data_IF_283202239088
#
_entry.id   IF_283202239088
#
_cell.length_a   1.000
_cell.length_b   1.000
_cell.length_c   1.000
_cell.angle_alpha   90.00
_cell.angle_beta   90.00
_cell.angle_gamma   90.00
#
_symmetry.space_group_name_H-M   'P 1'
#
loop_
_entity.id
_entity.type
_entity.pdbx_description
1 polymer ?
#
# COMPACT_ATOMS: atom_id res chain seq x y z
N UNK A 1 54.09 7.46 -48.96
CA UNK A 1 52.99 7.41 -49.25
C UNK A 1 51.83 7.42 -48.58
N UNK A 2 51.39 8.59 -48.30
CA UNK A 2 50.12 9.07 -48.24
C UNK A 2 49.76 8.59 -46.49
N UNK A 3 49.95 9.85 -45.43
CA UNK A 3 49.20 11.28 -45.24
C UNK A 3 47.66 11.17 -44.90
N UNK A 4 47.27 11.38 -43.40
CA UNK A 4 46.17 12.24 -43.20
C UNK A 4 46.24 11.78 -41.48
N UNK A 5 46.43 12.75 -40.47
CA UNK A 5 45.92 14.19 -39.92
C UNK A 5 44.52 14.05 -40.06
N UNK A 6 44.10 14.22 -38.87
CA UNK A 6 43.46 15.81 -38.24
C UNK A 6 43.26 15.99 -36.83
N UNK A 7 43.89 17.02 -36.34
CA UNK A 7 43.09 17.50 -34.81
C UNK A 7 42.12 17.33 -34.21
N UNK A 8 42.30 17.09 -32.82
CA UNK A 8 42.31 18.36 -31.71
C UNK A 8 40.99 19.01 -31.44
N UNK A 9 40.78 19.05 -30.16
CA UNK A 9 40.50 20.26 -29.21
C UNK A 9 40.12 19.50 -27.55
N UNK A 10 40.68 19.94 -26.50
CA UNK A 10 40.28 19.99 -25.55
C UNK A 10 39.89 22.18 -25.34
N UNK A 11 39.03 22.28 -24.58
CA UNK A 11 38.48 23.62 -24.11
C UNK A 11 37.95 23.62 -22.64
N UNK A 12 38.28 24.69 -22.23
CA UNK A 12 37.91 24.50 -20.67
C UNK A 12 36.89 25.89 -20.52
N UNK A 13 36.36 25.91 -19.14
CA UNK A 13 35.96 27.51 -18.44
C UNK A 13 34.36 27.38 -19.32
N UNK A 14 33.21 27.75 -18.56
CA UNK A 14 33.24 28.41 -16.73
C UNK A 14 31.79 29.34 -16.66
N UNK A 15 31.28 29.17 -15.53
CA UNK A 15 30.72 29.78 -14.50
C UNK A 15 29.38 30.62 -14.80
N UNK A 16 28.69 30.23 -13.97
CA UNK A 16 27.31 31.24 -13.56
C UNK A 16 26.09 32.12 -14.09
N UNK A 17 24.96 31.57 -12.66
CA UNK A 17 24.02 32.67 -12.85
C UNK A 17 22.21 32.34 -13.81
N UNK A 18 21.79 31.74 -12.79
CA UNK A 18 20.06 32.60 -12.51
C UNK A 18 19.06 32.52 -13.18
N UNK A 19 18.19 31.82 -12.73
CA UNK A 19 16.63 32.69 -13.05
C UNK A 19 15.66 31.58 -12.94
N UNK A 20 14.59 31.49 -11.85
CA UNK A 20 13.56 30.89 -11.72
C UNK A 20 12.32 30.78 -12.62
N UNK A 21 11.98 29.32 -13.43
CA UNK A 21 10.25 29.06 -13.40
C UNK A 21 10.19 27.93 -13.32
N UNK A 22 9.09 27.88 -12.50
CA UNK A 22 7.60 27.38 -12.29
C UNK A 22 7.62 26.07 -13.23
N UNK A 23 7.99 24.54 -12.19
CA UNK A 23 7.18 23.34 -12.38
C UNK A 23 5.82 23.44 -11.70
N UNK A 24 4.66 23.28 -12.69
CA UNK A 24 3.22 22.63 -12.07
C UNK A 24 3.15 21.34 -11.95
N UNK A 25 3.24 21.39 -10.26
CA UNK A 25 3.21 19.93 -9.90
C UNK A 25 1.65 19.24 -9.76
N UNK A 26 1.39 18.29 -10.72
CA UNK A 26 -0.12 17.60 -10.82
C UNK A 26 -0.44 17.11 -9.28
N UNK A 27 -1.70 17.31 -8.85
CA UNK A 27 -1.98 16.77 -7.42
C UNK A 27 -2.79 15.78 -7.54
N UNK A 28 -2.28 14.66 -6.87
CA UNK A 28 -2.76 13.18 -6.71
C UNK A 28 -3.70 13.59 -5.60
N UNK A 29 -4.72 12.75 -5.16
CA UNK A 29 -6.13 13.04 -4.25
C UNK A 29 -5.52 11.88 -3.23
N UNK A 30 -4.90 11.81 -2.47
CA UNK A 30 -4.88 11.23 -0.28
C UNK A 30 -6.22 11.18 -0.33
N UNK A 31 -7.28 10.48 -0.18
CA UNK A 31 -8.18 10.29 1.26
C UNK A 31 -7.89 8.87 1.44
N UNK A 32 -7.45 9.52 2.98
CA UNK A 32 -7.56 8.35 4.22
C UNK A 32 -8.65 8.08 4.66
N UNK A 33 -9.19 6.58 5.03
CA UNK A 33 -10.62 7.19 5.73
C UNK A 33 -10.44 6.72 7.24
N UNK A 34 -10.92 7.68 7.98
CA UNK A 34 -10.93 7.76 9.14
C UNK A 34 -11.06 6.80 9.94
N UNK A 35 -11.14 5.80 11.50
CA UNK A 35 -12.29 4.98 11.84
C UNK A 35 -12.73 5.38 13.22
N UNK A 36 -14.10 5.78 13.11
CA UNK A 36 -15.14 6.44 14.04
C UNK A 36 -15.82 5.11 14.87
N UNK A 37 -16.03 5.07 16.38
CA UNK A 37 -16.48 4.63 16.92
C UNK A 37 -17.19 3.47 16.47
N UNK A 38 -17.30 2.14 17.35
CA UNK A 38 -17.98 1.56 18.17
C UNK A 38 -17.30 1.25 19.57
N UNK A 39 -18.34 1.54 20.84
CA UNK A 39 -17.41 0.42 22.01
C UNK A 39 -18.59 0.54 22.68
N UNK A 40 -18.81 -0.17 23.55
CA UNK A 40 -19.90 -0.38 24.53
C UNK A 40 -21.49 -0.38 24.86
N UNK A 41 -22.16 -1.75 24.66
CA UNK A 41 -22.69 -1.86 25.50
C UNK A 41 -23.16 -3.49 25.68
N UNK A 42 -23.48 -3.68 26.91
CA UNK A 42 -23.69 -5.12 27.16
C UNK A 42 -22.84 -6.11 28.11
N UNK A 43 -22.31 -5.92 29.27
CA UNK A 43 -22.87 -7.22 30.20
C UNK A 43 -24.03 -7.36 30.46
N UNK A 44 -23.48 -8.96 30.45
CA UNK A 44 -24.87 -9.66 31.93
C UNK A 44 -25.95 -10.02 31.94
N UNK A 45 -26.86 -11.17 31.85
CA UNK A 45 -27.36 -11.72 33.39
C UNK A 45 -28.97 -11.73 32.40
N UNK A 46 -29.82 -12.65 31.83
CA UNK A 46 -30.77 -13.35 32.34
C UNK A 46 -31.44 -14.66 32.04
N UNK A 47 -31.61 -15.53 32.46
CA UNK A 47 -32.05 -17.02 32.18
C UNK A 47 -33.82 -16.83 32.36
N UNK A 48 -33.99 -17.71 30.96
CA UNK A 48 -35.19 -18.86 31.17
C UNK A 48 -35.77 -18.90 29.99
N UNK A 49 -35.53 -20.48 29.70
CA UNK A 49 -36.61 -20.99 28.55
C UNK A 49 -38.37 -21.47 28.54
N UNK A 50 -39.26 -22.13 27.99
CA UNK A 50 -39.36 -21.85 26.38
C UNK A 50 -40.83 -22.04 26.69
N UNK A 51 -41.72 -21.10 25.85
CA UNK A 51 -42.81 -21.71 25.40
C UNK A 51 -43.56 -21.47 24.16
N UNK A 52 -43.67 -22.60 22.95
CA UNK A 52 -45.17 -22.57 21.83
C UNK A 52 -45.16 -21.57 21.39
N UNK A 53 -45.34 -22.21 20.37
CA UNK A 53 -46.94 -21.79 19.15
C UNK A 53 -47.48 -20.51 19.45
N UNK A 54 -47.58 -20.07 18.76
CA UNK A 54 -48.81 -20.08 17.63
C UNK A 54 -49.20 -18.64 16.34
N UNK A 55 -49.31 -19.19 15.11
CA UNK A 55 -49.94 -18.09 13.96
C UNK A 55 -51.23 -17.93 14.42
N UNK A 56 -52.01 -17.37 13.70
CA UNK A 56 -52.48 -17.27 12.95
C UNK A 56 -52.69 -15.98 10.96
N UNK A 57 -53.48 -16.76 10.42
CA UNK A 57 -53.62 -16.56 9.06
C UNK A 57 -54.61 -15.52 8.60
N UNK A 58 -54.01 -14.93 7.46
CA UNK A 58 -55.44 -14.18 6.53
C UNK A 58 -56.06 -13.01 6.43
N UNK A 59 -55.73 -12.12 5.76
CA UNK A 59 -56.77 -11.32 4.96
C UNK A 59 -57.76 -10.44 5.51
N UNK A 60 -57.76 -9.09 5.07
CA UNK A 60 -58.50 -8.56 3.88
C UNK A 60 -57.96 -6.88 3.58
N UNK A 61 -59.14 -6.20 3.14
CA UNK A 61 -58.42 -5.52 2.21
C UNK A 61 -58.49 -3.73 1.91
N UNK A 62 -58.12 -3.16 0.96
CA UNK A 62 -57.29 -1.21 1.26
C UNK A 62 -59.33 -0.38 1.16
N UNK A 63 -58.94 0.20 1.71
CA UNK A 63 -59.87 1.48 1.98
C UNK A 63 -59.51 2.75 0.86
N UNK A 64 -60.33 2.90 -0.41
CA UNK A 64 -60.52 3.70 -0.80
C UNK A 64 -60.34 5.42 -0.29
N UNK A 65 -59.82 6.50 0.00
CA UNK A 65 -61.09 8.15 -0.55
C UNK A 65 -60.50 9.30 -0.84
N UNK A 66 -60.82 10.40 -1.46
CA UNK A 66 -60.40 10.78 -2.65
C UNK A 66 -60.25 12.28 -2.14
N UNK A 67 -59.99 12.67 -3.71
CA UNK A 67 -59.53 14.57 -3.63
C UNK A 67 -60.90 14.95 -4.22
N UNK A 68 -61.04 16.25 -4.62
CA UNK A 68 -61.28 17.40 -5.33
C UNK A 68 -60.74 18.48 -5.07
N UNK A 69 -60.10 19.30 -5.88
CA UNK A 69 -60.31 20.62 -6.47
C UNK A 69 -59.27 21.32 -6.69
N UNK A 70 -58.52 21.71 -7.93
CA UNK A 70 -59.48 22.41 -9.01
C UNK A 70 -60.04 23.45 -8.98
N UNK A 71 -59.67 24.49 -9.58
CA UNK A 71 -59.27 24.89 -10.30
C UNK A 71 -59.01 26.96 -10.28
N UNK A 72 -58.68 27.70 -11.89
CA UNK A 72 -58.11 27.67 -12.22
C UNK A 72 -57.37 29.66 -12.62
N UNK A 73 -55.88 29.94 -13.24
CA UNK A 73 -55.57 30.77 -14.62
C UNK A 73 -55.64 31.79 -14.62
N UNK A 74 -55.56 32.65 -15.52
CA UNK A 74 -54.15 32.59 -16.00
C UNK A 74 -53.68 34.01 -17.01
N UNK A 75 -52.60 34.40 -17.16
CA UNK A 75 -51.85 35.11 -18.43
C UNK A 75 -50.98 36.15 -18.25
N UNK A 76 -50.10 36.48 -18.53
CA UNK A 76 -49.61 37.15 -19.95
C UNK A 76 -48.17 37.39 -19.76
N UNK A 77 -47.03 37.21 -20.80
CA UNK A 77 -46.05 37.45 -21.08
C UNK A 77 -46.73 38.47 -22.71
N UNK A 78 -46.21 39.56 -23.34
CA UNK A 78 -44.89 38.98 -23.50
C UNK A 78 -43.55 40.66 -24.21
N UNK A 79 -42.29 41.03 -23.84
CA UNK A 79 -41.05 41.13 -24.94
C UNK A 79 -40.97 42.51 -25.14
N UNK A 80 -40.17 42.88 -25.86
CA UNK A 80 -38.72 43.48 -25.55
C UNK A 80 -38.42 45.12 -25.84
N UNK A 81 -37.62 45.90 -25.86
CA UNK A 81 -36.76 46.87 -26.33
C UNK A 81 -36.52 47.74 -25.34
N UNK A 82 -35.69 48.53 -25.08
CA UNK A 82 -34.83 49.44 -26.07
C UNK A 82 -33.06 50.11 -25.37
N UNK A 83 -32.35 50.11 -26.38
CA UNK A 83 -31.09 50.86 -25.35
C UNK A 83 -31.28 52.20 -24.84
N UNK A 84 -30.61 52.36 -23.62
CA UNK A 84 -29.97 53.68 -23.56
C UNK A 84 -28.52 54.08 -23.04
N UNK A 85 -27.77 54.50 -23.76
CA UNK A 85 -26.49 54.99 -23.55
C UNK A 85 -26.25 55.37 -22.38
N UNK A 86 -25.45 54.54 -21.14
CA UNK A 86 -24.92 55.64 -19.85
C UNK A 86 -23.37 55.30 -19.90
N UNK A 87 -22.87 56.11 -19.76
CA UNK A 87 -21.33 56.64 -20.08
C UNK A 87 -20.55 55.82 -18.83
N UNK A 88 -18.99 55.38 -18.99
CA UNK A 88 -18.39 54.75 -17.97
C UNK A 88 -17.92 55.60 -16.73
N UNK A 89 -18.62 54.36 -15.65
CA UNK A 89 -18.48 54.87 -14.36
C UNK A 89 -16.44 55.10 -14.12
N UNK A 90 -16.07 55.89 -13.98
CA UNK A 90 -14.66 56.23 -13.63
C UNK A 90 -14.77 54.94 -12.65
N UNK A 91 -13.58 53.64 -13.14
CA UNK A 91 -13.43 52.82 -12.02
C UNK A 91 -12.61 53.80 -10.95
N UNK A 92 -12.47 53.80 -10.06
CA UNK A 92 -12.00 53.89 -7.96
C UNK A 92 -11.36 52.81 -8.45
N UNK A 93 -9.81 53.05 -7.91
CA UNK A 93 -8.86 51.81 -7.55
C UNK A 93 -9.25 51.12 -6.69
N UNK A 94 -9.48 49.91 -6.86
CA UNK A 94 -9.65 48.72 -6.15
C UNK A 94 -9.10 48.85 -4.57
N UNK A 95 -9.16 49.35 -3.27
CA UNK A 95 -8.79 49.21 -2.45
C UNK A 95 -8.66 48.19 -2.27
N UNK A 96 -7.55 47.86 -1.95
CA UNK A 96 -6.66 46.25 -0.89
C UNK A 96 -8.70 45.88 -0.12
N UNK A 97 -8.99 44.85 -0.31
CA UNK A 97 -9.59 44.21 0.97
C UNK A 97 -9.22 44.02 2.05
N UNK A 98 -9.08 44.92 3.38
CA UNK A 98 -8.27 44.89 4.53
C UNK A 98 -8.66 42.76 4.81
N UNK A 99 -7.96 42.11 4.76
CA UNK A 99 -7.81 40.73 4.83
C UNK A 99 -8.43 40.88 6.97
N UNK A 100 -9.56 41.22 6.73
CA UNK A 100 -9.65 40.76 8.52
C UNK A 100 -9.96 39.32 8.65
N UNK A 101 -9.02 38.87 9.36
CA UNK A 101 -8.76 37.56 9.64
C UNK A 101 -9.94 37.29 10.12
N UNK A 102 -10.53 36.16 9.58
CA UNK A 102 -11.54 35.22 9.67
C UNK A 102 -11.59 35.25 11.23
N UNK A 103 -11.99 35.45 12.41
CA UNK A 103 -12.03 35.65 13.62
C UNK A 103 -11.91 33.82 14.17
N UNK A 104 -11.13 33.04 14.67
CA UNK A 104 -11.19 31.80 14.74
C UNK A 104 -12.41 31.57 15.98
N UNK A 105 -13.23 30.32 15.79
CA UNK A 105 -14.10 30.62 16.57
C UNK A 105 -13.88 29.81 18.16
N UNK A 106 -12.91 29.10 18.07
CA UNK A 106 -11.65 28.40 19.20
C UNK A 106 -11.43 29.21 19.87
N UNK A 107 -11.67 29.28 21.47
CA UNK A 107 -11.08 29.85 22.06
C UNK A 107 -9.93 29.88 22.45
N UNK A 108 -8.34 30.82 21.97
CA UNK A 108 -7.63 30.34 22.24
C UNK A 108 -6.46 30.80 23.83
N UNK A 109 -6.69 29.91 24.93
CA UNK A 109 -5.53 30.62 25.68
C UNK A 109 -4.41 30.59 25.95
N UNK A 110 -3.18 31.40 26.22
CA UNK A 110 -1.96 31.03 26.32
C UNK A 110 -2.03 29.96 27.70
N UNK A 111 -0.85 29.19 27.29
CA UNK A 111 -0.74 28.22 28.53
C UNK A 111 0.23 28.83 29.88
N UNK A 112 0.70 28.30 30.59
CA UNK A 112 1.68 28.81 31.27
C UNK A 112 3.25 28.85 31.01
N UNK A 113 3.47 28.73 29.77
CA UNK A 113 4.52 29.08 28.81
C UNK A 113 5.91 27.62 29.64
N UNK A 114 5.23 26.93 30.34
CA UNK A 114 6.31 25.84 30.59
C UNK A 114 5.38 24.31 29.96
N UNK A 115 6.38 23.83 29.65
CA UNK A 115 5.63 22.41 29.35
C UNK A 115 4.41 21.08 30.87
N UNK A 116 3.25 21.19 30.70
CA UNK A 116 2.73 20.38 31.80
C UNK A 116 3.38 18.97 31.63
N UNK A 117 4.13 18.61 33.37
CA UNK A 117 4.83 17.94 33.54
C UNK A 117 4.06 16.73 35.30
N UNK A 118 2.74 17.39 35.51
CA UNK A 118 2.01 16.87 36.18
C UNK A 118 1.59 15.38 36.31
N UNK A 119 2.24 14.46 35.29
CA UNK A 119 2.09 13.36 35.44
C UNK A 119 3.40 12.61 35.29
N UNK A 120 4.65 13.49 35.77
CA UNK A 120 6.04 12.86 35.95
C UNK A 120 6.72 13.16 34.22
N UNK A 121 6.67 13.94 33.13
CA UNK A 121 6.84 14.08 31.94
C UNK A 121 8.02 14.41 32.32
N UNK A 122 8.99 14.16 31.48
CA UNK A 122 10.36 14.21 31.31
C UNK A 122 10.88 14.48 29.89
N UNK A 123 11.62 15.65 29.47
CA UNK A 123 11.83 16.29 28.32
C UNK A 123 13.44 14.89 27.90
N UNK A 124 13.25 14.35 26.93
CA UNK A 124 14.66 13.56 26.89
C UNK A 124 15.13 14.14 24.91
N UNK A 125 16.41 13.60 24.59
CA UNK A 125 16.57 13.90 23.28
C UNK A 125 18.37 12.79 22.90
N UNK A 126 17.74 11.83 22.15
CA UNK A 126 18.86 10.86 21.92
C UNK A 126 19.00 11.57 20.57
N UNK A 127 20.51 10.82 20.54
CA UNK A 127 21.10 10.76 19.30
C UNK A 127 20.99 10.30 17.90
N UNK A 128 20.23 9.90 17.37
CA UNK A 128 20.65 9.05 16.26
C UNK A 128 21.22 9.38 14.47
N UNK A 129 21.94 10.46 15.15
CA UNK A 129 22.97 10.13 13.56
C UNK A 129 23.26 9.34 13.50
N UNK A 130 24.04 8.44 14.18
CA UNK A 130 24.81 7.57 13.60
C UNK A 130 23.85 6.42 13.09
N UNK A 131 22.48 6.38 13.02
CA UNK A 131 21.50 5.25 12.22
C UNK A 131 21.68 5.84 10.67
N UNK A 132 20.90 7.34 11.23
CA UNK A 132 20.34 8.47 9.28
C UNK A 132 21.54 8.94 8.86
N UNK A 133 22.68 8.63 9.59
CA UNK A 133 23.97 8.89 8.41
C UNK A 133 24.34 7.57 7.77
N UNK A 134 23.80 6.23 7.98
CA UNK A 134 24.20 5.12 7.53
C UNK A 134 23.24 4.66 6.41
N UNK A 135 21.99 5.30 6.67
CA UNK A 135 20.93 4.90 6.14
C UNK A 135 20.38 6.17 4.92
N UNK A 136 20.86 5.44 3.76
CA UNK A 136 20.86 6.77 2.41
C UNK A 136 19.41 6.01 1.44
N UNK A 137 19.30 5.02 1.79
CA UNK A 137 17.88 4.53 1.16
C UNK A 137 16.49 5.52 1.02
N UNK A 138 16.91 6.14 1.93
CA UNK A 138 15.51 6.98 1.94
C UNK A 138 15.64 8.59 2.52
N UNK A 139 14.71 9.90 2.13
CA UNK A 139 14.74 10.91 2.49
C UNK A 139 14.89 11.03 4.00
N UNK A 140 14.15 10.38 4.42
CA UNK A 140 13.38 10.47 6.22
C UNK A 140 13.79 9.10 7.10
N UNK A 141 14.66 8.90 6.88
CA UNK A 141 15.41 7.57 7.47
C UNK A 141 14.98 7.53 8.89
N UNK A 142 14.72 8.62 10.19
CA UNK A 142 14.52 8.62 11.40
C UNK A 142 12.94 8.43 11.44
N UNK A 143 11.72 8.12 10.16
CA UNK A 143 10.23 8.16 10.45
C UNK A 143 10.26 6.50 10.52
N UNK A 144 11.60 6.45 10.42
CA UNK A 144 11.43 4.38 10.73
C UNK A 144 11.59 3.79 12.46
N UNK A 145 12.45 4.84 12.85
CA UNK A 145 12.60 5.01 14.58
C UNK A 145 10.85 5.37 15.00
N UNK A 146 10.65 6.68 14.71
CA UNK A 146 8.86 6.72 15.41
C UNK A 146 8.00 5.96 14.95
N UNK A 147 8.02 5.14 13.98
CA UNK A 147 7.22 4.09 13.52
C UNK A 147 7.08 3.19 14.32
N UNK A 148 8.54 2.76 14.59
CA UNK A 148 8.65 1.63 15.58
C UNK A 148 8.35 1.69 17.11
N UNK A 149 8.61 2.87 17.43
CA UNK A 149 8.17 3.81 18.94
C UNK A 149 6.72 3.17 19.33
N UNK A 150 6.03 4.35 18.22
CA UNK A 150 4.07 4.17 18.01
C UNK A 150 3.94 2.32 18.23
N UNK A 151 4.20 1.50 17.33
CA UNK A 151 4.37 0.40 17.61
C UNK A 151 4.57 -0.31 18.51
N UNK A 152 5.58 0.14 19.42
CA UNK A 152 5.73 -0.47 20.39
C UNK A 152 4.87 0.00 21.53
N UNK A 153 4.88 1.52 21.49
CA UNK A 153 4.25 1.94 22.99
C UNK A 153 2.42 1.88 22.33
N UNK A 154 2.06 1.80 21.30
CA UNK A 154 1.00 1.99 21.10
C UNK A 154 0.30 3.74 20.74
N UNK A 155 -0.33 3.66 19.91
CA UNK A 155 -0.84 5.21 19.39
C UNK A 155 -1.73 5.73 20.49
N UNK A 156 -2.27 5.09 21.93
CA UNK A 156 -3.02 5.92 22.73
C UNK A 156 -2.03 6.66 23.74
N UNK A 157 -0.66 5.92 23.42
CA UNK A 157 0.48 6.54 24.57
C UNK A 157 0.47 8.06 24.45
N UNK A 158 0.48 8.16 23.10
CA UNK A 158 1.08 9.77 22.43
C UNK A 158 0.00 10.44 22.21
N UNK A 159 -1.59 10.14 21.99
CA UNK A 159 -2.50 11.06 21.81
C UNK A 159 -3.49 10.96 22.76
N UNK A 160 -3.25 10.48 24.00
CA UNK A 160 -3.92 10.68 25.10
C UNK A 160 -4.24 11.49 25.66
N UNK A 161 -4.80 11.69 26.94
CA UNK A 161 -4.82 12.95 27.90
C UNK A 161 -3.50 13.43 28.51
N UNK A 162 -2.63 12.32 28.64
CA UNK A 162 -1.25 12.93 28.71
C UNK A 162 0.12 13.48 27.91
N UNK A 163 -0.35 15.01 28.22
CA UNK A 163 0.28 15.62 27.09
C UNK A 163 1.91 15.20 26.70
N UNK A 164 2.04 14.53 25.98
CA UNK A 164 3.63 14.03 25.32
C UNK A 164 3.76 14.07 24.08
N UNK A 165 5.28 14.65 23.79
CA UNK A 165 5.94 15.12 22.25
C UNK A 165 6.74 14.08 21.68
N UNK A 166 6.76 13.46 20.55
CA UNK A 166 7.52 12.48 19.85
C UNK A 166 8.00 13.42 18.39
N UNK A 167 9.56 13.89 18.86
CA UNK A 167 9.76 14.52 17.21
C UNK A 167 10.98 14.32 17.02
N UNK A 168 11.07 13.53 15.76
CA UNK A 168 12.39 13.30 14.91
C UNK A 168 12.89 14.28 14.05
N UNK A 169 14.11 14.57 13.84
CA UNK A 169 15.05 14.93 12.82
C UNK A 169 16.01 14.27 12.13
N UNK A 170 16.95 14.44 11.55
CA UNK A 170 17.98 13.37 11.36
C UNK A 170 19.26 13.48 12.13
N UNK A 171 19.48 14.23 13.02
CA UNK A 171 20.09 14.10 14.00
C UNK A 171 19.15 13.47 15.23
N UNK A 172 18.60 14.15 15.86
CA UNK A 172 17.75 13.94 17.03
C UNK A 172 16.47 13.55 16.95
N UNK A 173 16.16 12.44 17.88
CA UNK A 173 14.60 12.42 18.39
C UNK A 173 14.38 12.96 19.85
N UNK A 174 13.64 13.77 20.38
CA UNK A 174 13.33 14.46 21.33
C UNK A 174 11.94 14.06 22.04
N UNK A 175 11.48 13.55 23.05
CA UNK A 175 10.57 13.05 23.11
C UNK A 175 9.94 13.81 24.51
N UNK A 176 8.83 13.69 25.17
CA UNK A 176 8.46 14.05 26.40
C UNK A 176 7.55 13.15 26.31
N UNK A 177 7.82 12.20 27.41
CA UNK A 177 6.64 11.40 28.17
C UNK A 177 7.22 11.03 29.53
N UNK A 178 6.77 9.96 30.12
CA UNK A 178 6.42 9.48 31.53
C UNK A 178 7.95 8.71 31.33
N UNK A 179 8.49 8.11 32.42
CA UNK A 179 9.43 7.75 32.64
C UNK A 179 9.84 6.10 31.96
N UNK A 180 8.24 5.56 32.19
CA UNK A 180 8.04 4.29 32.03
C UNK A 180 8.02 4.11 30.24
N UNK A 181 7.71 4.96 29.61
CA UNK A 181 7.58 4.81 27.92
C UNK A 181 9.09 5.55 27.80
N UNK A 182 9.89 6.37 28.15
CA UNK A 182 10.95 6.69 28.02
C UNK A 182 12.30 5.69 27.25
N UNK A 183 11.93 4.92 28.89
CA UNK A 183 12.50 3.57 28.67
C UNK A 183 12.30 2.44 27.61
N UNK A 184 11.03 1.92 26.92
CA UNK A 184 11.11 1.70 25.76
C UNK A 184 10.93 2.56 24.67
N UNK A 185 11.28 3.43 24.65
CA UNK A 185 12.26 4.52 23.91
C UNK A 185 13.48 4.46 23.30
N UNK A 186 13.66 4.49 24.51
CA UNK A 186 15.51 4.18 24.52
C UNK A 186 15.64 2.43 24.33
N UNK A 187 15.03 1.53 24.51
CA UNK A 187 15.16 0.16 23.93
C UNK A 187 15.14 0.07 22.85
N UNK A 188 14.12 0.95 22.44
CA UNK A 188 13.81 1.31 20.78
C UNK A 188 15.07 1.39 20.00
N UNK A 189 15.24 2.79 20.45
CA UNK A 189 16.87 3.55 19.69
C UNK A 189 18.07 2.63 19.65
N UNK A 190 18.03 2.04 20.83
CA UNK A 190 19.71 1.46 20.91
C UNK A 190 19.76 0.09 19.59
N UNK A 191 18.55 -0.34 19.00
CA UNK A 191 18.17 -1.37 18.59
C UNK A 191 18.52 -0.59 16.84
N UNK A 192 18.16 0.79 16.31
CA UNK A 192 18.42 1.45 15.26
C UNK A 192 19.96 2.02 15.36
N UNK A 193 20.80 2.36 16.55
CA UNK A 193 22.04 3.35 16.43
C UNK A 193 23.10 2.03 16.63
N UNK A 194 22.73 0.92 17.32
CA UNK A 194 23.83 -0.05 17.59
C UNK A 194 24.63 -0.14 16.26
N UNK A 195 25.37 -0.58 15.92
CA UNK A 195 26.36 -0.15 14.83
C UNK A 195 26.66 -1.84 14.27
N UNK A 196 26.35 -3.14 14.82
CA UNK A 196 26.36 -4.74 14.32
C UNK A 196 25.10 -5.22 13.80
N UNK A 197 24.10 -4.02 13.66
CA UNK A 197 22.85 -4.42 13.02
C UNK A 197 22.83 -3.52 12.12
N UNK A 198 23.51 -2.72 11.00
CA UNK A 198 23.72 -1.63 10.42
C UNK A 198 22.98 -1.95 8.78
N UNK A 199 23.50 -3.15 8.09
CA UNK A 199 23.01 -3.84 7.62
C UNK A 199 22.96 -5.03 7.34
N UNK A 200 21.72 -5.86 7.03
CA UNK A 200 21.72 -7.34 7.67
C UNK A 200 21.11 -7.99 5.87
N UNK A 201 21.86 -8.77 5.75
CA UNK A 201 21.26 -9.65 4.07
C UNK A 201 19.97 -10.21 4.88
N UNK A 202 19.24 -10.69 3.86
CA UNK A 202 18.19 -11.41 4.26
C UNK A 202 17.77 -11.94 3.01
N UNK A 203 17.77 -13.89 2.99
CA UNK A 203 16.86 -14.12 1.78
C UNK A 203 15.44 -14.30 2.43
N UNK A 204 15.02 -13.80 1.31
CA UNK A 204 13.29 -14.23 0.88
C UNK A 204 13.43 -15.31 -0.20
N UNK A 205 12.55 -16.29 -0.25
CA UNK A 205 11.35 -17.25 -1.07
C UNK A 205 10.25 -17.11 -0.82
N UNK A 206 9.61 -16.75 -2.34
CA UNK A 206 8.10 -16.46 -2.52
C UNK A 206 8.00 -17.80 -3.13
N UNK A 207 7.19 -19.08 -2.71
CA UNK A 207 6.86 -19.98 -2.83
C UNK A 207 4.79 -20.05 -3.12
N UNK A 208 4.69 -20.67 -4.46
CA UNK A 208 3.16 -20.75 -4.47
C UNK A 208 2.70 -22.37 -4.84
N UNK A 209 1.80 -22.88 -3.66
CA UNK A 209 1.68 -24.49 -3.58
C UNK A 209 -0.09 -24.11 -3.69
N UNK A 210 -0.84 -25.22 -5.17
CA UNK A 210 -2.07 -25.45 -5.28
C UNK A 210 -2.35 -26.63 -4.08
N UNK A 211 -1.98 -27.37 -3.18
CA UNK A 211 -2.74 -27.78 -2.14
C UNK A 211 -1.69 -27.23 -0.68
N UNK A 212 -2.53 -27.51 0.17
CA UNK A 212 -2.15 -27.36 1.96
C UNK A 212 -1.36 -28.51 2.28
N UNK A 213 -1.60 -29.63 1.42
CA UNK A 213 -1.22 -30.70 2.45
C UNK A 213 0.40 -31.09 2.21
N UNK A 214 1.24 -30.10 2.31
CA UNK A 214 2.59 -29.84 2.29
C UNK A 214 2.86 -30.12 4.04
N UNK A 215 1.93 -29.26 4.71
CA UNK A 215 2.21 -29.30 6.25
C UNK A 215 2.24 -30.89 6.77
N UNK A 216 1.53 -32.23 6.18
CA UNK A 216 1.52 -32.87 6.44
C UNK A 216 2.80 -33.83 6.77
N UNK A 217 3.57 -33.32 5.13
CA UNK A 217 5.26 -33.71 5.88
C UNK A 217 6.32 -33.02 6.38
N UNK A 218 5.73 -31.99 6.48
CA UNK A 218 6.56 -30.65 6.86
C UNK A 218 6.51 -30.72 8.70
N UNK A 219 5.62 -31.69 9.41
CA UNK A 219 5.17 -31.20 10.72
C UNK A 219 6.17 -31.91 11.44
N UNK A 220 7.09 -32.33 11.12
CA UNK A 220 8.15 -32.80 12.36
C UNK A 220 9.23 -31.79 12.15
N UNK A 221 9.44 -30.67 10.81
CA UNK A 221 10.63 -29.86 10.38
C UNK A 221 9.95 -28.40 10.93
N UNK A 222 9.24 -28.20 11.28
CA UNK A 222 8.17 -27.10 11.71
C UNK A 222 7.96 -26.27 13.40
N UNK A 223 8.06 -26.03 13.70
CA UNK A 223 7.65 -24.89 15.09
C UNK A 223 6.33 -23.77 14.86
N UNK A 224 5.34 -23.96 15.66
CA UNK A 224 4.41 -23.09 15.47
C UNK A 224 4.84 -21.61 16.04
N UNK A 225 4.49 -20.54 15.43
CA UNK A 225 4.57 -19.61 16.08
C UNK A 225 3.44 -18.67 16.20
N UNK A 226 2.73 -17.65 17.09
CA UNK A 226 1.46 -16.98 17.23
C UNK A 226 0.70 -16.30 15.87
N UNK A 227 0.00 -16.37 15.29
CA UNK A 227 -0.11 -15.64 14.45
C UNK A 227 -1.76 -15.05 15.20
N UNK A 228 -1.57 -13.31 14.53
CA UNK A 228 -3.22 -12.55 15.12
C UNK A 228 -3.85 -12.64 13.86
N UNK A 229 -3.68 -12.56 12.16
CA UNK A 229 -4.43 -12.74 11.51
C UNK A 229 -5.08 -14.22 11.22
N UNK A 230 -6.51 -14.08 10.80
CA UNK A 230 -6.97 -15.31 10.48
C UNK A 230 -7.04 -15.64 9.51
N UNK A 231 -6.71 -17.39 9.23
CA UNK A 231 -6.10 -17.92 8.23
C UNK A 231 -5.08 -17.95 7.31
N UNK A 232 -3.98 -17.28 8.29
CA UNK A 232 -2.12 -17.19 8.15
C UNK A 232 -1.83 -18.30 9.68
N UNK A 233 -0.73 -18.78 8.95
CA UNK A 233 0.17 -19.86 9.86
C UNK A 233 1.27 -19.41 9.77
N UNK A 234 2.28 -19.59 10.78
CA UNK A 234 3.31 -19.23 10.78
C UNK A 234 4.27 -20.37 11.60
N UNK A 235 5.40 -20.76 11.41
CA UNK A 235 6.74 -21.59 12.12
C UNK A 235 7.62 -21.60 12.15
N UNK A 236 8.80 -21.58 12.93
CA UNK A 236 10.25 -21.76 13.05
C UNK A 236 10.66 -22.49 12.77
N UNK A 237 11.88 -23.07 12.05
CA UNK A 237 12.41 -24.60 11.66
C UNK A 237 14.11 -23.96 11.40
N UNK A 238 14.50 -24.76 10.98
CA UNK A 238 16.24 -24.65 10.66
C UNK A 238 16.45 -24.58 9.35
N UNK A 239 17.55 -24.35 9.17
CA UNK A 239 17.90 -23.68 7.38
C UNK A 239 18.24 -24.84 6.64
N UNK A 240 18.61 -25.81 7.33
CA UNK A 240 18.83 -27.82 6.67
C UNK A 240 17.30 -27.88 6.48
N UNK A 241 16.50 -27.64 7.54
CA UNK A 241 14.96 -28.27 7.54
C UNK A 241 14.47 -27.67 6.34
N UNK A 242 14.50 -26.62 6.12
CA UNK A 242 14.16 -25.55 4.68
C UNK A 242 14.48 -26.18 3.89
N UNK A 243 16.14 -26.43 3.64
CA UNK A 243 16.16 -27.17 2.22
C UNK A 243 15.69 -28.54 2.21
N UNK A 244 15.59 -29.68 3.00
CA UNK A 244 14.35 -30.59 3.05
C UNK A 244 12.79 -29.89 2.33
N UNK A 245 12.68 -29.25 3.20
CA UNK A 245 11.25 -28.88 2.74
C UNK A 245 11.00 -28.10 1.44
N UNK A 246 11.99 -27.49 0.65
CA UNK A 246 12.21 -26.91 -0.21
C UNK A 246 12.09 -27.97 -1.36
N UNK A 247 13.04 -29.24 -0.93
CA UNK A 247 13.34 -30.08 -2.12
C UNK A 247 12.34 -31.26 -2.16
N UNK A 248 11.03 -30.46 -1.25
CA UNK A 248 9.97 -32.17 -1.18
C UNK A 248 8.92 -30.73 -2.19
N UNK A 249 8.62 -29.77 -1.76
CA UNK A 249 7.83 -29.06 -2.20
C UNK A 249 8.22 -28.96 -4.03
N UNK A 250 9.50 -28.79 -4.11
CA UNK A 250 9.96 -28.59 -5.89
C UNK A 250 9.62 -29.99 -6.28
N UNK A 251 9.33 -31.41 -5.68
CA UNK A 251 8.96 -32.55 -6.90
C UNK A 251 7.47 -32.30 -6.97
N UNK A 252 7.04 -31.57 -6.67
CA UNK A 252 5.17 -31.63 -6.66
C UNK A 252 5.31 -30.51 -7.88
N UNK A 253 3.88 -30.99 -8.52
CA UNK A 253 3.41 -30.46 -9.89
C UNK A 253 2.70 -29.26 -9.68
N UNK A 254 1.86 -29.18 -8.78
CA UNK A 254 1.99 -27.87 -8.36
C UNK A 254 2.46 -26.40 -7.94
N UNK A 255 3.93 -26.63 -7.64
CA UNK A 255 5.06 -26.09 -7.27
C UNK A 255 5.09 -24.78 -7.92
N UNK A 256 5.52 -23.86 -7.26
CA UNK A 256 5.77 -22.74 -8.49
C UNK A 256 6.94 -21.85 -7.67
N UNK A 257 7.72 -21.49 -8.19
CA UNK A 257 8.74 -20.34 -7.30
C UNK A 257 8.26 -18.84 -7.75
N UNK A 258 7.62 -17.53 -7.26
CA UNK A 258 7.49 -16.65 -7.48
C UNK A 258 8.35 -15.48 -7.39
N UNK A 259 9.38 -15.52 -6.64
CA UNK A 259 10.45 -15.03 -6.06
C UNK A 259 11.48 -15.50 -5.26
N UNK A 260 12.94 -14.99 -4.98
CA UNK A 260 13.95 -15.70 -4.34
C UNK A 260 15.09 -14.39 -4.09
N UNK A 261 14.66 -12.89 -3.67
CA UNK A 261 15.40 -11.86 -4.26
C UNK A 261 16.31 -12.17 -2.22
N UNK A 262 17.58 -11.80 -2.61
CA UNK A 262 18.57 -11.65 -1.43
C UNK A 262 18.60 -10.42 -1.31
N UNK A 263 18.14 -9.73 -0.14
CA UNK A 263 17.96 -8.47 0.49
C UNK A 263 18.94 -7.93 1.11
N UNK A 264 19.42 -6.91 1.12
CA UNK A 264 20.40 -6.14 2.41
C UNK A 264 19.46 -5.26 2.72
N UNK A 265 18.82 -5.16 3.58
CA UNK A 265 18.12 -4.11 4.25
C UNK A 265 18.64 -3.69 6.08
N UNK A 266 18.53 -2.46 6.36
CA UNK A 266 19.37 -1.86 7.37
C UNK A 266 18.26 -1.89 7.76
N UNK A 267 18.19 -2.29 9.64
CA UNK A 267 17.06 -1.87 10.72
C UNK A 267 16.14 -1.05 10.55
N UNK A 268 14.75 -1.80 11.08
CA UNK A 268 13.81 -1.18 10.71
C UNK A 268 13.39 -0.24 9.02
N UNK A 269 14.11 0.10 8.45
CA UNK A 269 13.84 -0.07 7.38
C UNK A 269 12.56 -0.91 5.98
N UNK A 270 12.18 -0.55 4.91
CA UNK A 270 11.44 -1.16 4.36
C UNK A 270 12.04 -1.87 3.47
N UNK A 271 12.16 -2.91 3.07
CA UNK A 271 11.71 -3.63 1.43
C UNK A 271 10.59 -4.12 0.83
N UNK A 272 10.31 -3.36 -0.30
CA UNK A 272 9.43 -3.41 -0.87
C UNK A 272 9.75 -4.13 -2.36
N UNK A 273 8.40 -4.91 -2.56
CA UNK A 273 8.83 -5.69 -3.94
C UNK A 273 7.39 -5.65 -4.56
N UNK A 274 7.78 -5.25 -5.84
CA UNK A 274 6.15 -4.74 -6.36
C UNK A 274 6.28 -5.93 -7.78
N UNK A 275 5.42 -6.64 -7.84
CA UNK A 275 4.90 -6.91 -9.53
C UNK A 275 3.65 -6.95 -9.47
N UNK A 276 2.74 -5.71 -10.54
CA UNK A 276 2.03 -5.74 -10.76
C UNK A 276 1.62 -5.74 -12.20
N UNK A 277 0.74 -5.59 -13.05
CA UNK A 277 0.22 -5.48 -14.46
C UNK A 277 -1.09 -4.48 -14.53
N UNK A 278 -1.14 -3.90 -15.88
CA UNK A 278 -2.52 -3.20 -15.59
C UNK A 278 -3.12 -4.36 -16.36
N UNK A 279 -4.86 -4.28 -15.95
CA UNK A 279 -5.43 -5.40 -17.23
C UNK A 279 -6.72 -4.24 -17.40
N UNK A 280 -6.45 -3.95 -19.01
CA UNK A 280 -7.47 -3.41 -19.42
C UNK A 280 -8.69 -3.62 -19.54
N UNK A 281 -10.01 -2.88 -19.93
CA UNK A 281 -11.52 -3.33 -19.89
C UNK A 281 -12.04 -2.13 -20.20
N UNK A 282 -13.20 -1.78 -20.98
CA UNK A 282 -14.55 -1.07 -21.50
C UNK A 282 -15.19 -0.86 -20.42
N UNK A 283 -14.93 -0.16 -19.68
CA UNK A 283 -15.65 0.13 -18.57
C UNK A 283 -17.15 1.10 -19.00
N UNK A 284 -16.96 2.38 -19.58
CA UNK A 284 -18.02 3.20 -19.89
C UNK A 284 -17.94 3.95 -21.27
N UNK A 285 -18.30 4.66 -21.46
CA UNK A 285 -18.99 5.61 -22.73
C UNK A 285 -18.96 6.78 -22.80
N UNK A 286 -17.68 7.26 -23.31
CA UNK A 286 -17.58 8.35 -23.40
C UNK A 286 -17.80 9.38 -24.71
N UNK A 287 -17.72 10.72 -25.20
CA UNK A 287 -17.56 11.22 -26.40
C UNK A 287 -16.67 10.79 -27.61
N UNK A 288 -16.32 11.06 -28.29
CA UNK A 288 -15.25 10.91 -29.19
C UNK A 288 -14.89 11.93 -29.89
N UNK A 289 -13.43 12.35 -29.60
CA UNK A 289 -13.25 13.85 -29.97
C UNK A 289 -13.72 14.99 -29.24
N UNK A 290 -14.66 14.97 -28.32
CA UNK A 290 -15.59 16.32 -27.75
C UNK A 290 -16.67 16.40 -29.01
N UNK A 291 -17.01 15.32 -29.60
CA UNK A 291 -18.19 15.63 -30.34
C UNK A 291 -19.08 15.08 -29.89
N UNK A 292 -20.48 16.34 -29.34
CA UNK A 292 -21.36 15.75 -28.67
C UNK A 292 -22.29 14.56 -30.06
N UNK A 293 -22.79 13.56 -29.04
CA UNK A 293 -23.22 12.62 -29.84
C UNK A 293 -22.88 11.24 -30.56
N UNK A 294 -21.58 11.57 -30.76
CA UNK A 294 -20.77 11.01 -30.84
C UNK A 294 -20.43 9.52 -29.84
N UNK A 295 -20.33 8.47 -29.41
CA UNK A 295 -19.98 7.52 -27.92
C UNK A 295 -19.26 6.82 -28.51
N UNK A 296 -18.61 6.41 -27.89
CA UNK A 296 -17.63 5.08 -28.29
C UNK A 296 -16.89 4.66 -26.90
N UNK A 297 -17.20 3.16 -26.57
CA UNK A 297 -15.81 2.40 -25.09
C UNK A 297 -14.54 3.55 -24.99
N UNK A 298 -14.84 3.38 -23.61
CA UNK A 298 -13.98 4.24 -23.08
C UNK A 298 -13.27 3.22 -22.21
N UNK A 299 -11.60 2.80 -22.38
CA UNK A 299 -11.02 2.22 -21.55
C UNK A 299 -10.72 2.26 -20.13
N UNK A 300 -10.51 1.68 -19.18
CA UNK A 300 -9.95 1.92 -17.73
C UNK A 300 -9.19 0.72 -18.00
N UNK A 301 -8.63 0.40 -16.28
CA UNK A 301 -7.34 -0.37 -16.44
C UNK A 301 -7.97 -0.64 -14.78
N UNK A 302 -7.64 -2.23 -14.05
CA UNK A 302 -7.09 -2.25 -12.81
C UNK A 302 -5.64 -3.24 -12.60
N UNK A 303 -4.76 -2.36 -11.63
CA UNK A 303 -3.60 -3.09 -11.90
C UNK A 303 -3.87 -4.29 -10.55
N UNK A 304 -3.61 -5.66 -11.35
CA UNK A 304 -3.38 -7.32 -10.90
C UNK A 304 -2.13 -7.31 -10.65
N UNK A 305 -1.35 -8.29 -9.65
CA UNK A 305 -1.02 -8.51 -9.10
C UNK A 305 -0.47 -8.40 -7.75
N UNK A 306 0.89 -8.32 -6.96
CA UNK A 306 1.03 -7.59 -5.47
C UNK A 306 2.45 -6.97 -5.08
N UNK A 307 2.10 -6.41 -3.77
CA UNK A 307 3.05 -5.77 -3.33
C UNK A 307 3.41 -6.50 -2.28
N UNK A 308 4.47 -6.75 -1.46
CA UNK A 308 5.15 -7.11 -0.49
C UNK A 308 6.27 -6.31 0.20
N UNK A 309 6.07 -6.02 1.46
CA UNK A 309 6.86 -4.92 2.15
C UNK A 309 7.24 -5.96 3.25
N UNK A 310 8.52 -5.51 3.83
CA UNK A 310 9.45 -6.23 5.14
C UNK A 310 10.23 -5.68 5.61
N UNK A 311 9.54 -5.14 7.01
CA UNK A 311 10.83 -4.20 7.15
C UNK A 311 11.35 -4.84 8.96
N UNK A 312 12.19 -5.45 8.43
CA UNK A 312 12.89 -6.17 9.98
C UNK A 312 13.62 -4.99 10.95
N UNK A 313 13.60 -5.26 12.10
CA UNK A 313 14.42 -5.03 13.36
C UNK A 313 14.83 -6.05 13.91
N UNK A 314 16.25 -5.97 13.89
CA UNK A 314 16.81 -7.29 14.97
C UNK A 314 16.76 -6.34 16.49
N UNK A 315 16.71 -7.55 17.86
CA UNK A 315 16.97 -7.01 19.25
C UNK A 315 18.44 -6.65 19.16
N UNK A 316 18.68 -5.88 20.58
CA UNK A 316 20.51 -5.42 20.47
C UNK A 316 21.24 -6.71 20.65
N UNK A 317 21.16 -7.64 21.12
CA UNK A 317 22.03 -8.73 21.32
C UNK A 317 22.25 -9.68 19.88
N UNK A 318 21.26 -9.58 18.61
CA UNK A 318 20.98 -9.80 17.70
C UNK A 318 20.38 -11.36 17.61
N UNK A 319 20.02 -11.65 18.52
CA UNK A 319 19.20 -13.44 18.81
C UNK A 319 18.46 -13.52 17.99
N UNK A 320 17.20 -12.29 18.16
CA UNK A 320 16.25 -12.64 17.55
C UNK A 320 15.42 -11.32 16.62
N UNK A 321 15.05 -11.66 15.28
CA UNK A 321 14.43 -10.78 14.53
C UNK A 321 12.94 -10.57 14.92
N UNK A 322 12.55 -9.40 14.50
CA UNK A 322 11.10 -8.85 14.72
C UNK A 322 11.30 -8.53 13.45
N UNK A 323 10.08 -8.60 12.43
CA UNK A 323 9.94 -8.17 11.14
C UNK A 323 8.03 -7.86 11.29
N UNK A 324 7.80 -6.55 10.19
CA UNK A 324 6.83 -6.39 9.92
C UNK A 324 6.48 -6.94 8.51
N UNK A 325 5.63 -7.92 8.39
CA UNK A 325 5.18 -8.31 6.63
C UNK A 325 3.88 -7.67 6.30
N UNK A 326 3.88 -6.96 5.37
CA UNK A 326 2.63 -6.50 4.66
C UNK A 326 2.97 -7.24 3.36
N UNK A 327 1.46 -7.78 3.12
CA UNK A 327 1.40 -8.11 1.46
C UNK A 327 -0.10 -8.04 1.12
N UNK A 328 -0.12 -7.03 0.04
CA UNK A 328 -1.40 -7.21 -1.07
C UNK A 328 -1.22 -7.47 -2.25
N UNK A 329 -2.47 -8.52 -2.33
CA UNK A 329 -2.85 -9.29 -4.03
C UNK A 329 -3.96 -8.53 -4.29
N UNK A 330 -4.20 -8.50 -5.55
CA UNK A 330 -5.18 -8.05 -6.25
C UNK A 330 -4.93 -8.57 -7.47
N UNK A 331 -6.45 -9.51 -7.31
CA UNK A 331 -6.45 -10.31 -9.04
C UNK A 331 -7.75 -10.00 -9.53
N UNK A 332 -8.23 -9.78 -10.66
CA UNK A 332 -9.50 -9.66 -11.32
C UNK A 332 -9.87 -11.02 -12.22
N UNK A 333 -10.95 -11.74 -11.32
CA UNK A 333 -10.87 -13.13 -11.52
C UNK A 333 -12.16 -13.62 -12.65
N UNK A 334 -12.60 -12.32 -12.56
CA UNK A 334 -13.86 -12.12 -14.22
C UNK A 334 -14.18 -10.79 -14.80
N UNK A 335 -13.98 -10.71 -15.93
CA UNK A 335 -14.96 -9.30 -16.70
C UNK A 335 -16.31 -9.66 -17.45
N UNK A 336 -17.01 -9.54 -16.50
CA UNK A 336 -18.60 -9.34 -16.55
C UNK A 336 -18.84 -8.26 -17.81
N UNK A 337 -19.09 -8.72 -19.21
CA UNK A 337 -19.10 -7.85 -20.15
C UNK A 337 -20.89 -7.92 -20.36
N UNK A 338 -21.51 -6.88 -21.19
CA UNK A 338 -23.22 -6.40 -21.18
C UNK A 338 -22.70 -5.63 -22.33
N UNK A 339 -23.82 -5.57 -22.97
CA UNK A 339 -23.71 -4.44 -24.63
C UNK A 339 -24.89 -3.61 -24.35
N UNK A 340 -24.47 -2.17 -24.71
CA UNK A 340 -25.25 -1.05 -24.35
C UNK A 340 -25.93 -0.63 -25.68
N UNK A 341 -26.87 -0.46 -26.17
CA UNK A 341 -27.25 -0.09 -27.77
C UNK A 341 -27.16 1.24 -27.92
N UNK A 342 -26.03 2.10 -28.44
CA UNK A 342 -25.67 3.06 -29.29
C UNK A 342 -26.94 4.06 -30.06
N UNK A 343 -27.62 5.12 -29.32
CA UNK A 343 -28.12 5.93 -30.54
C UNK A 343 -27.25 6.64 -30.97
N UNK A 344 -26.63 6.43 -32.93
CA UNK A 344 -25.51 7.00 -33.63
C UNK A 344 -26.38 7.71 -34.29
N UNK A 345 -26.50 8.69 -35.08
CA UNK A 345 -26.99 9.30 -35.87
C UNK A 345 -26.77 9.01 -36.64
N UNK A 346 -25.70 8.48 -37.53
CA UNK A 346 -25.07 7.67 -38.51
C UNK A 346 -25.48 6.53 -39.03
N UNK A 347 -25.82 5.41 -38.03
CA UNK A 347 -25.97 3.76 -38.16
C UNK A 347 -26.71 3.59 -37.53
N UNK A 348 -27.94 2.99 -37.41
CA UNK A 348 -29.08 2.53 -36.58
C UNK A 348 -28.76 0.86 -36.12
N UNK A 349 -28.20 0.62 -34.92
CA UNK A 349 -28.15 -0.95 -34.15
C UNK A 349 -26.77 -0.92 -33.70
N UNK A 350 -25.70 0.20 -33.60
CA UNK A 350 -24.36 0.15 -32.74
C UNK A 350 -24.52 -0.51 -31.58
N UNK A 351 -23.87 -1.56 -31.23
CA UNK A 351 -23.78 -2.00 -30.12
C UNK A 351 -22.67 -2.03 -29.09
N UNK A 352 -22.13 -1.11 -28.39
CA UNK A 352 -20.92 -1.46 -27.50
C UNK A 352 -21.01 -1.94 -26.10
N UNK A 353 -19.70 -3.03 -26.55
CA UNK A 353 -19.76 -3.74 -25.02
C UNK A 353 -18.75 -2.49 -23.74
N UNK A 354 -19.51 -2.94 -23.16
CA UNK A 354 -18.86 -2.68 -22.19
C UNK A 354 -18.51 -3.75 -20.93
N UNK A 355 -17.89 -3.52 -19.69
CA UNK A 355 -17.54 -4.48 -18.73
C UNK A 355 -17.17 -4.27 -17.62
N UNK A 356 -17.22 -4.95 -16.62
CA UNK A 356 -17.25 -4.68 -14.84
C UNK A 356 -16.32 -5.60 -14.38
N UNK A 357 -15.27 -5.60 -13.75
CA UNK A 357 -14.25 -6.37 -13.32
C UNK A 357 -14.88 -7.05 -12.16
N UNK A 358 -14.87 -8.05 -11.92
CA UNK A 358 -14.84 -8.62 -10.27
C UNK A 358 -13.64 -9.22 -9.80
N UNK A 359 -13.22 -8.22 -8.73
CA UNK A 359 -12.05 -8.75 -8.22
C UNK A 359 -11.87 -8.91 -6.58
N UNK A 360 -10.76 -10.28 -6.87
CA UNK A 360 -10.40 -10.42 -5.63
C UNK A 360 -9.30 -9.81 -4.94
N UNK A 361 -9.60 -9.25 -3.82
CA UNK A 361 -8.37 -8.55 -2.80
C UNK A 361 -8.02 -9.77 -1.83
N UNK A 362 -6.61 -9.75 -0.68
CA UNK A 362 -6.08 -10.33 -0.02
C UNK A 362 -5.30 -9.21 0.43
N UNK A 363 -5.03 -9.06 1.90
CA UNK A 363 -4.14 -8.26 2.09
C UNK A 363 -3.77 -8.73 3.91
N UNK A 364 -2.76 -8.52 4.51
CA UNK A 364 -1.90 -8.94 5.21
C UNK A 364 -0.96 -8.05 5.97
N UNK A 365 -0.61 -7.77 7.11
CA UNK A 365 -0.28 -6.69 7.61
C UNK A 365 0.14 -7.47 9.14
N UNK A 366 0.92 -8.05 9.16
CA UNK A 366 1.12 -8.94 10.89
C UNK A 366 2.86 -9.11 10.95
N UNK A 367 3.16 -8.78 12.58
CA UNK A 367 4.41 -8.81 13.43
C UNK A 367 4.74 -9.87 13.72
N UNK A 368 5.85 -10.30 13.15
CA UNK A 368 6.58 -11.46 13.20
C UNK A 368 7.76 -11.59 14.38
N UNK A 369 8.00 -12.64 15.61
CA UNK A 369 8.99 -12.30 15.90
C UNK A 369 9.68 -13.60 16.05
N UNK A 370 11.33 -13.94 15.48
CA UNK A 370 11.76 -15.36 15.94
C UNK A 370 13.29 -15.47 15.76
N UNK A 371 14.18 -15.81 16.57
CA UNK A 371 15.15 -16.73 16.47
C UNK A 371 15.97 -16.28 15.12
N UNK A 372 16.88 -15.28 15.25
CA UNK A 372 18.00 -15.20 13.93
C UNK A 372 18.86 -16.11 13.22
N UNK A 373 18.95 -17.05 14.05
CA UNK A 373 19.49 -18.57 13.21
C UNK A 373 18.37 -19.09 12.64
N UNK A 374 17.24 -19.08 13.00
CA UNK A 374 15.96 -20.05 12.36
C UNK A 374 15.65 -19.25 11.43
N UNK A 375 14.63 -20.15 10.36
CA UNK A 375 14.02 -19.53 9.16
C UNK A 375 12.82 -19.16 9.42
N UNK A 376 12.04 -18.31 9.62
CA UNK A 376 10.60 -18.12 9.75
C UNK A 376 10.16 -18.48 8.58
N UNK A 377 8.96 -19.44 8.56
CA UNK A 377 8.01 -19.88 7.21
C UNK A 377 6.84 -18.99 7.47
N UNK A 378 5.91 -18.49 6.73
CA UNK A 378 4.77 -17.56 7.37
C UNK A 378 4.02 -17.94 5.51
N UNK A 379 2.79 -19.16 6.21
CA UNK A 379 1.37 -19.87 5.06
C UNK A 379 0.76 -18.69 5.34
N UNK A 380 0.20 -17.54 3.94
CA UNK A 380 -0.75 -16.88 3.39
C UNK A 380 -2.37 -17.41 3.81
N UNK A 381 -2.06 -19.06 3.47
CA UNK A 381 -3.76 -19.61 3.86
C UNK A 381 -3.71 -19.61 1.84
N UNK A 382 -5.22 -19.93 1.42
CA UNK A 382 -5.56 -20.53 0.11
C UNK A 382 -5.76 -18.09 -0.58
N UNK A 383 -4.97 -18.08 -1.04
CA UNK A 383 -4.43 -16.71 -2.05
C UNK A 383 -5.06 -16.78 -3.36
N UNK A 384 -5.23 -15.72 -4.05
CA UNK A 384 -5.45 -15.69 -5.37
C UNK A 384 -4.20 -15.33 -6.04
N UNK A 385 -4.24 -16.43 -7.23
CA UNK A 385 -2.52 -16.23 -8.12
C UNK A 385 -2.13 -15.09 -8.47
N UNK A 386 -1.01 -14.55 -7.63
CA UNK A 386 -0.63 -13.25 -7.69
C UNK A 386 0.42 -13.07 -9.27
N UNK A 387 0.55 -14.28 -9.64
CA UNK A 387 1.06 -14.03 -11.15
C UNK A 387 0.14 -14.26 -12.21
N UNK A 388 0.43 -13.30 -13.20
CA UNK A 388 0.08 -13.57 -14.26
C UNK A 388 -0.47 -15.45 -14.96
N UNK A 389 -1.78 -15.77 -15.20
CA UNK A 389 -1.66 -16.69 -16.18
C UNK A 389 -1.70 -16.77 -17.52
N UNK A 390 0.03 -16.64 -17.51
CA UNK A 390 0.55 -16.97 -19.15
C UNK A 390 0.30 -18.52 -19.66
N UNK A 391 -1.30 -18.63 -19.58
CA UNK A 391 -1.49 -19.42 -20.51
C UNK A 391 -1.87 -19.34 -21.92
N UNK A 392 -0.38 -19.71 -22.30
CA UNK A 392 -0.04 -19.32 -24.25
C UNK A 392 0.21 -20.92 -24.40
N UNK A 393 -0.26 -22.12 -23.64
CA UNK A 393 -0.62 -23.50 -23.84
C UNK A 393 -1.55 -24.63 -23.73
N UNK A 394 -1.42 -25.41 -24.29
CA UNK A 394 -2.70 -26.47 -23.97
C UNK A 394 -2.28 -26.82 -22.67
N UNK A 395 -3.67 -26.54 -21.69
CA UNK A 395 -3.98 -27.03 -20.37
C UNK A 395 -4.94 -27.95 -20.44
N UNK A 396 -4.56 -29.39 -21.05
CA UNK A 396 -5.83 -30.90 -21.13
C UNK A 396 -6.23 -31.06 -19.67
N UNK A 397 -5.86 -30.61 -19.01
CA UNK A 397 -5.66 -30.92 -17.50
C UNK A 397 -5.80 -30.28 -16.45
N UNK A 398 -6.23 -29.05 -16.86
CA UNK A 398 -7.19 -27.82 -16.34
C UNK A 398 -6.21 -27.77 -14.57
N UNK A 399 -4.95 -28.06 -14.52
CA UNK A 399 -4.33 -28.03 -13.09
C UNK A 399 -3.68 -26.57 -12.71
N UNK A 400 -3.74 -25.55 -13.48
CA UNK A 400 -3.85 -24.04 -13.16
C UNK A 400 -4.46 -23.58 -11.81
N UNK A 401 -4.28 -23.50 -10.98
CA UNK A 401 -5.50 -23.26 -9.92
C UNK A 401 -5.53 -21.86 -9.78
N UNK A 402 -6.56 -21.25 -10.16
CA UNK A 402 -6.76 -19.84 -9.90
C UNK A 402 -6.45 -19.33 -8.39
N UNK A 403 -6.59 -20.00 -7.35
CA UNK A 403 -6.09 -19.77 -6.03
C UNK A 403 -5.12 -21.00 -5.57
N UNK A 404 -3.91 -20.41 -4.95
CA UNK A 404 -2.71 -21.73 -4.47
C UNK A 404 -2.90 -20.88 -2.78
N UNK A 405 -2.08 -21.44 -2.15
CA UNK A 405 -1.05 -21.20 -0.92
C UNK A 405 0.04 -20.65 -1.46
N UNK A 406 0.22 -19.29 -0.90
CA UNK A 406 1.26 -18.79 -0.68
C UNK A 406 2.64 -18.69 0.29
N UNK A 407 3.77 -19.22 0.29
CA UNK A 407 4.52 -19.47 1.49
C UNK A 407 5.80 -18.23 1.42
N UNK A 408 6.23 -17.79 2.04
CA UNK A 408 7.49 -16.77 2.62
C UNK A 408 8.31 -17.94 3.26
N UNK A 409 9.46 -17.90 2.92
CA UNK A 409 10.60 -18.45 3.68
C UNK A 409 11.40 -17.31 4.19
N UNK A 410 11.39 -16.70 5.13
CA UNK A 410 12.51 -16.01 5.36
C UNK A 410 13.83 -16.25 6.21
N UNK A 411 15.03 -16.00 5.93
CA UNK A 411 16.19 -16.14 6.58
C UNK A 411 17.14 -15.34 6.73
N UNK A 412 17.65 -15.38 7.76
CA UNK A 412 18.81 -13.55 8.14
C UNK A 412 20.04 -14.92 7.41
N UNK A 413 20.79 -13.97 6.53
CA UNK A 413 22.03 -14.60 6.11
C UNK A 413 23.28 -14.05 6.69
N UNK A 414 22.97 -13.14 7.25
CA UNK A 414 23.85 -12.27 8.42
C UNK A 414 24.52 -10.80 8.04
N UNK A 415 25.17 -10.39 8.30
CA UNK A 415 25.73 -9.24 8.19
C UNK A 415 26.42 -8.94 6.91
N UNK A 416 25.95 -7.82 6.24
CA UNK A 416 26.50 -7.61 4.76
C UNK A 416 27.87 -7.32 4.95
N UNK A 417 29.22 -7.71 5.13
CA UNK A 417 30.04 -7.05 4.49
C UNK A 417 30.07 -6.20 3.48
N UNK A 418 30.31 -5.03 3.86
CA UNK A 418 30.64 -4.04 2.79
C UNK A 418 32.38 -4.52 2.17
N UNK A 419 32.48 -5.13 1.19
CA UNK A 419 33.35 -4.81 0.34
C UNK A 419 33.62 -3.58 -0.16
N UNK A 420 34.37 -2.63 0.35
CA UNK A 420 34.69 -1.23 -0.43
C UNK A 420 35.50 -1.98 -1.56
N UNK A 421 35.27 -1.60 -3.12
CA UNK A 421 35.70 -2.25 -4.16
C UNK A 421 35.49 -3.39 -4.99
N UNK A 422 33.96 -3.59 -5.20
CA UNK A 422 33.58 -4.38 -5.94
C UNK A 422 32.77 -3.26 -6.89
N UNK A 423 33.17 -2.45 -8.00
CA UNK A 423 32.69 -1.90 -9.16
C UNK A 423 30.67 -2.64 -9.18
N UNK A 424 29.90 -2.04 -9.07
CA UNK A 424 28.24 -2.29 -9.41
C UNK A 424 28.54 -2.42 -11.32
N UNK A 425 28.65 -3.57 -11.35
CA UNK A 425 28.12 -3.73 -13.09
C UNK A 425 26.52 -3.92 -13.24
N UNK A 426 25.82 -3.64 -13.34
CA UNK A 426 24.33 -3.02 -14.09
C UNK A 426 24.19 -4.47 -14.61
N UNK A 427 23.47 -5.55 -14.08
CA UNK A 427 22.25 -6.04 -14.63
C UNK A 427 22.07 -5.77 -15.61
N UNK A 428 22.45 -5.40 -17.06
CA UNK A 428 22.03 -5.25 -18.50
C UNK A 428 21.32 -6.39 -19.01
N UNK A 429 20.01 -6.40 -18.58
CA UNK A 429 19.05 -7.06 -19.36
C UNK A 429 19.23 -7.65 -20.70
N UNK A 430 19.64 -8.65 -20.66
CA UNK A 430 20.37 -9.26 -21.98
C UNK A 430 18.81 -9.44 -22.83
N UNK A 431 18.86 -8.86 -23.86
CA UNK A 431 17.36 -8.41 -24.72
C UNK A 431 17.89 -10.26 -25.84
N UNK A 432 17.11 -10.98 -25.51
CA UNK A 432 16.71 -12.42 -26.07
C UNK A 432 16.20 -11.56 -27.77
N UNK A 433 17.68 -11.87 -28.65
CA UNK A 433 17.43 -11.60 -29.90
C UNK A 433 17.00 -13.52 -29.89
N UNK A 434 15.81 -13.24 -31.23
CA UNK A 434 15.28 -14.73 -31.65
C UNK A 434 16.49 -14.90 -32.71
N UNK A 435 16.57 -16.57 -32.66
CA UNK A 435 17.73 -17.22 -33.04
C UNK A 435 16.37 -18.04 -34.02
N UNK A 436 16.66 -17.58 -35.66
CA UNK A 436 16.18 -18.33 -37.10
C UNK A 436 17.16 -19.28 -37.18
N UNK A 437 16.01 -20.57 -36.56
CA UNK A 437 17.03 -21.96 -37.49
C UNK A 437 16.67 -22.00 -38.53
N UNK A 438 17.62 -22.47 -39.74
CA UNK A 438 17.09 -22.71 -41.34
C UNK A 438 18.11 -24.03 -41.03
N UNK A 439 17.77 -25.54 -41.06
CA UNK A 439 18.07 -26.90 -41.14
C UNK A 439 18.16 -27.09 -42.82
N UNK A 440 18.88 -27.31 -43.67
CA UNK A 440 18.71 -28.11 -44.63
C UNK A 440 18.82 -29.25 -44.56
N UNK A 441 18.15 -30.20 -44.56
CA UNK A 441 18.35 -31.56 -46.00
C UNK A 441 16.93 -31.87 -46.13
#
# INVERSE_FOLDING_TARGET
MNRWITLFAVLLIGASFGGNTGFLAAQAPNRYPTPNQYNQDRYGQNNNGPTSNTLPDRNNPPSRNPAPNQNPTPNRNPNPKQNENKEPVPQEPLRPVDQQRRGYIARVTGGDGTLPNQHGQVWREYDISPYTKRVTSTQRPEQAIVDWILRETGYTAWHGEVTSILSANNRLLRVYHQDEVQDLVATVVDRFVHQEHAKQTFGLKVIQTGSPNWRVRAQRLIQPVATETPGVSAWVMRREDMALLLADLGNRMDYSELSSPSLQVANGQTFAQVATRPRPYNASLGNVGGVAGIVAPQLAQVQEGWTLEFTPLLNLDGTEIESILRCDITQVEKLHSYSVDLASPVAQGQRARLEVPQVVQYRLSERFRWPSNMVLLVAMGMTPNPQPNTQTGWNWFGLASSRGEILFFIDRRGPSLSTAGASATTPTQAQQRPSNYHGRY
#
